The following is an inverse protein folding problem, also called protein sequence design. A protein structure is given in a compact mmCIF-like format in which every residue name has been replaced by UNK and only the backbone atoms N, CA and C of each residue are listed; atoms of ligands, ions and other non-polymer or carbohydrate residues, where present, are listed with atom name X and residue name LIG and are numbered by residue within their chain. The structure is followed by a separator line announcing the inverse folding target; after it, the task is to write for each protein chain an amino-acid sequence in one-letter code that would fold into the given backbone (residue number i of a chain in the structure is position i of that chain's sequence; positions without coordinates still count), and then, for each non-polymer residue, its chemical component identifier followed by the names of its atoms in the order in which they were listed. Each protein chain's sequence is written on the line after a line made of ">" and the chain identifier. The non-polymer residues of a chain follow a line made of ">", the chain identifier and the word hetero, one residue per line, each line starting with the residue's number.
data_IF_961460584357
#
_entry.id   IF_961460584357
#
_cell.length_a   1.000
_cell.length_b   1.000
_cell.length_c   1.000
_cell.angle_alpha   90.00
_cell.angle_beta   90.00
_cell.angle_gamma   90.00
#
_symmetry.space_group_name_H-M   'P 1'
#
loop_
_entity.id
_entity.type
_entity.pdbx_description
1 polymer ?
#
# COMPACT_ATOMS: atom_id res chain seq x y z
N UNK A 1 18.05 -2.09 12.39
CA UNK A 1 16.76 -2.77 11.48
C UNK A 1 15.47 -2.26 11.78
N UNK A 2 15.36 -1.25 10.42
CA UNK A 2 14.05 -0.38 10.30
C UNK A 2 12.48 -1.22 10.23
N UNK A 3 11.64 -0.91 11.18
CA UNK A 3 10.29 -1.48 11.01
C UNK A 3 9.46 -0.73 11.27
N UNK A 4 8.35 -0.54 10.79
CA UNK A 4 7.00 0.33 10.63
C UNK A 4 6.61 -0.02 12.52
N UNK A 5 6.24 1.40 13.06
CA UNK A 5 5.69 1.48 14.50
C UNK A 5 4.93 1.06 14.76
N UNK A 6 3.93 0.99 13.99
CA UNK A 6 2.21 0.45 14.24
C UNK A 6 2.58 -1.05 13.60
N UNK A 7 3.03 -1.43 12.29
CA UNK A 7 2.17 -3.19 12.45
C UNK A 7 3.86 -4.13 12.05
N UNK A 8 4.84 -3.23 12.67
CA UNK A 8 6.07 -4.12 13.03
C UNK A 8 6.74 -4.30 11.26
N UNK A 9 6.19 -4.85 10.39
CA UNK A 9 6.75 -4.80 8.98
C UNK A 9 7.85 -4.27 8.67
N UNK A 10 9.07 -5.28 8.13
CA UNK A 10 10.49 -4.51 8.02
C UNK A 10 10.47 -3.78 6.52
N UNK A 11 11.25 -2.53 7.33
CA UNK A 11 11.28 -1.62 6.03
C UNK A 11 12.11 -1.53 5.12
N UNK A 12 13.27 -2.35 5.59
CA UNK A 12 14.23 -2.78 5.07
C UNK A 12 15.20 -4.15 4.79
N UNK A 13 15.96 -4.61 3.85
CA UNK A 13 16.74 -5.95 3.72
C UNK A 13 15.78 -6.56 2.77
N UNK A 14 15.86 -7.97 2.44
CA UNK A 14 15.19 -8.88 1.77
C UNK A 14 14.00 -9.23 2.17
N UNK A 15 13.67 -9.23 3.19
CA UNK A 15 12.52 -9.10 3.69
C UNK A 15 11.25 -8.35 3.54
N UNK A 16 11.63 -7.11 3.67
CA UNK A 16 11.12 -5.33 2.53
C UNK A 16 10.42 -5.94 1.05
N UNK A 17 11.66 -6.64 0.64
CA UNK A 17 11.45 -7.25 -0.87
C UNK A 17 10.36 -7.79 -0.83
N UNK A 18 10.12 -8.76 -0.28
CA UNK A 18 8.72 -10.29 -0.22
C UNK A 18 7.38 -9.30 0.38
N UNK A 19 8.29 -8.61 1.54
CA UNK A 19 6.93 -7.51 1.77
C UNK A 19 6.40 -6.73 0.99
N UNK A 20 7.01 -5.97 0.39
CA UNK A 20 6.91 -5.25 -0.68
C UNK A 20 6.24 -5.57 -1.89
N UNK A 21 6.72 -7.03 -2.17
CA UNK A 21 5.62 -7.97 -3.61
C UNK A 21 4.54 -8.41 -3.12
N UNK A 22 4.43 -8.92 -1.88
CA UNK A 22 2.98 -9.71 -1.31
C UNK A 22 1.81 -8.35 -1.09
N UNK A 23 2.41 -7.37 -0.40
CA UNK A 23 1.33 -6.38 -0.07
C UNK A 23 1.32 -4.82 -0.29
N UNK A 24 2.19 -4.67 -1.48
CA UNK A 24 2.70 -3.11 -2.05
C UNK A 24 3.22 -2.39 -0.88
N UNK A 25 4.00 -2.85 0.15
CA UNK A 25 4.49 -2.32 1.22
C UNK A 25 5.38 -1.27 0.80
N UNK A 26 5.31 0.07 1.12
CA UNK A 26 6.90 0.97 0.75
C UNK A 26 7.14 1.79 2.38
N UNK A 27 8.34 1.82 2.35
CA UNK A 27 8.60 3.36 3.92
C UNK A 27 7.98 4.48 2.98
N UNK A 28 7.33 5.11 4.07
CA UNK A 28 6.54 6.45 4.23
C UNK A 28 7.56 7.61 3.99
N UNK A 29 7.53 8.61 3.37
CA UNK A 29 7.77 9.60 2.52
C UNK A 29 7.82 10.77 3.82
N UNK A 30 6.79 10.78 3.99
CA UNK A 30 6.51 12.20 5.57
C UNK A 30 7.05 11.17 6.83
N UNK A 31 6.96 10.13 6.97
CA UNK A 31 6.79 9.40 8.23
C UNK A 31 7.96 8.11 8.25
N UNK A 32 9.35 8.40 7.78
CA UNK A 32 10.58 7.10 7.71
C UNK A 32 10.26 5.81 8.41
N UNK A 33 9.83 6.05 9.86
CA UNK A 33 9.54 5.22 10.66
C UNK A 33 8.11 4.41 10.38
N UNK A 34 7.76 5.06 9.59
CA UNK A 34 6.27 4.23 9.58
C UNK A 34 6.42 3.69 7.90
N UNK A 35 5.26 2.98 7.10
CA UNK A 35 4.84 2.68 6.19
C UNK A 35 3.45 2.69 5.60
N UNK A 36 3.92 3.18 4.29
CA UNK A 36 2.86 3.90 3.37
C UNK A 36 1.04 3.24 3.97
N UNK A 37 1.13 2.19 3.93
CA UNK A 37 -0.27 1.45 4.68
C UNK A 37 -0.97 2.10 5.67
N UNK A 38 0.25 2.72 6.87
CA UNK A 38 -0.02 2.84 8.67
C UNK A 38 0.00 4.40 8.37
N UNK A 39 0.76 5.31 7.33
CA UNK A 39 0.84 6.62 7.30
C UNK A 39 -0.64 7.12 6.85
N UNK A 40 -1.07 6.24 5.78
CA UNK A 40 -2.41 6.53 4.99
C UNK A 40 -3.45 6.26 6.14
N UNK A 41 -3.93 5.83 6.78
CA UNK A 41 -4.54 5.51 8.07
C UNK A 41 -4.94 6.92 8.69
N UNK A 42 -4.03 7.87 8.55
CA UNK A 42 -4.28 9.29 9.54
C UNK A 42 -4.71 10.06 8.67
N UNK A 43 -4.98 9.87 7.14
CA UNK A 43 -5.97 10.50 6.31
C UNK A 43 -7.27 9.86 6.00
N UNK A 44 -8.51 10.59 6.08
CA UNK A 44 -9.48 9.97 6.03
C UNK A 44 -9.52 9.55 4.58
N UNK A 45 -9.62 8.36 4.24
CA UNK A 45 -9.77 7.91 2.73
C UNK A 45 -10.97 8.40 2.12
N UNK A 46 -10.63 9.29 1.03
CA UNK A 46 -11.73 9.56 0.20
C UNK A 46 -11.76 7.88 -0.56
N UNK A 47 -12.77 7.73 -0.85
CA UNK A 47 -13.18 6.34 -1.33
C UNK A 47 -12.64 5.91 -2.53
N UNK A 48 -11.73 5.07 -2.82
CA UNK A 48 -11.57 5.06 -3.93
C UNK A 48 -12.38 5.02 -5.51
N UNK A 49 -11.87 5.26 -6.19
CA UNK A 49 -12.67 5.62 -7.37
C UNK A 49 -12.69 3.89 -8.22
N UNK A 50 -14.12 3.74 -7.78
CA UNK A 50 -14.93 2.35 -8.25
C UNK A 50 -14.62 2.00 -9.41
N UNK A 51 -13.82 0.60 -9.61
CA UNK A 51 -13.71 0.03 -11.09
C UNK A 51 -14.95 -0.44 -11.47
N UNK A 52 -15.56 0.20 -12.29
CA UNK A 52 -16.32 -0.45 -13.33
C UNK A 52 -16.91 0.30 -14.36
N UNK A 53 -17.14 -0.64 -15.64
CA UNK A 53 -16.84 -1.43 -15.94
C UNK A 53 -16.26 -1.86 -17.66
N UNK A 54 -16.17 -3.21 -17.84
CA UNK A 54 -15.90 -3.50 -19.34
C UNK A 54 -17.61 -3.32 -20.36
N UNK A 55 -17.41 -2.75 -21.03
CA UNK A 55 -18.50 -2.98 -22.48
C UNK A 55 -17.99 -3.79 -23.89
N UNK A 56 -18.01 -4.95 -23.66
CA UNK A 56 -18.11 -5.43 -24.88
C UNK A 56 -19.48 -6.16 -25.18
N UNK A 57 -19.94 -5.02 -25.79
CA UNK A 57 -21.16 -5.68 -26.65
C UNK A 57 -21.10 -5.51 -27.76
N UNK A 58 -21.15 -6.73 -28.39
CA UNK A 58 -21.25 -7.27 -29.30
C UNK A 58 -22.73 -7.13 -30.10
N UNK A 59 -22.71 -6.62 -31.63
CA UNK A 59 -23.66 -7.09 -32.72
C UNK A 59 -25.48 -6.59 -32.57
N UNK A 60 -25.52 -5.39 -34.09
CA UNK A 60 -26.14 -5.80 -35.19
C UNK A 60 -26.32 -4.57 -36.03
#
# INVERSE_FOLDING_TARGET
>A
MKNCQKCKVPLEGWRFKLAHALFGIVPSTKEPDCCNKCEAKDVPQAPAPSEQSGDAGAAN
#
